data_IF_595425879345
#
_entry.id   IF_595425879345
#
_cell.length_a   1.000
_cell.length_b   1.000
_cell.length_c   1.000
_cell.angle_alpha   90.00
_cell.angle_beta   90.00
_cell.angle_gamma   90.00
#
_symmetry.space_group_name_H-M   'P 1'
#
loop_
_entity.id
_entity.type
_entity.pdbx_description
1 polymer ?
#
# COMPACT_ATOMS: atom_id res chain seq x y z
N UNK A 1 -9.38 -2.03 -19.47
CA UNK A 1 -9.02 -0.89 -17.32
C UNK A 1 -7.77 -1.03 -17.08
N UNK A 2 -7.26 -0.37 -16.62
CA UNK A 2 -5.83 0.20 -15.85
C UNK A 2 -5.93 -0.46 -14.58
N UNK A 3 -5.45 -1.30 -14.30
CA UNK A 3 -6.06 -1.46 -13.17
C UNK A 3 -5.53 -0.22 -11.69
N UNK A 4 -5.83 -0.14 -10.79
CA UNK A 4 -5.71 0.74 -9.93
C UNK A 4 -4.46 0.59 -9.07
N UNK A 5 -2.90 1.39 -9.04
CA UNK A 5 -1.94 1.14 -8.43
C UNK A 5 -1.93 1.93 -7.21
N UNK A 6 -0.59 1.46 -6.35
CA UNK A 6 -0.44 2.10 -5.29
C UNK A 6 0.40 3.56 -5.34
N UNK A 7 0.50 4.22 -6.44
CA UNK A 7 0.09 5.68 -6.40
C UNK A 7 -1.01 6.09 -6.27
N UNK A 8 -1.88 5.72 -7.15
CA UNK A 8 -3.92 6.38 -7.10
C UNK A 8 -3.98 5.99 -5.03
N UNK A 9 -3.68 4.84 -5.10
CA UNK A 9 -4.30 4.40 -3.11
C UNK A 9 -3.97 5.62 -2.19
N UNK A 10 -2.32 5.93 -2.87
CA UNK A 10 -1.76 7.13 -2.03
C UNK A 10 -1.94 8.65 -2.21
N UNK A 11 -2.38 8.82 -3.26
CA UNK A 11 -2.78 10.19 -3.99
C UNK A 11 -4.56 10.45 -3.21
N UNK A 12 -5.27 9.18 -3.50
CA UNK A 12 -6.30 9.48 -2.46
C UNK A 12 -6.70 9.59 -0.85
N UNK A 13 -5.52 9.34 -0.53
CA UNK A 13 -5.30 9.03 1.11
C UNK A 13 -5.14 10.92 1.18
N UNK A 14 -3.93 11.10 0.66
CA UNK A 14 -3.52 12.69 0.47
C UNK A 14 -4.88 13.44 0.62
N UNK A 15 -5.24 13.56 -0.85
CA UNK A 15 -6.36 14.39 -1.20
C UNK A 15 -7.61 14.19 -0.10
N UNK A 16 -8.34 13.18 0.65
CA UNK A 16 -9.09 12.72 1.65
C UNK A 16 -8.40 13.71 3.12
N UNK A 17 -6.98 13.60 3.25
CA UNK A 17 -6.96 14.11 4.34
C UNK A 17 -6.63 15.86 4.15
N UNK A 18 -6.00 16.27 3.39
CA UNK A 18 -6.41 17.30 2.59
C UNK A 18 -7.72 17.98 2.70
N UNK A 19 -9.03 17.64 1.90
CA UNK A 19 -9.96 17.60 2.00
C UNK A 19 -10.37 18.24 3.43
N UNK A 20 -9.83 17.58 4.91
CA UNK A 20 -10.72 17.42 6.35
C UNK A 20 -10.10 18.48 6.73
N UNK A 21 -8.91 19.22 6.04
CA UNK A 21 -7.71 20.20 6.79
C UNK A 21 -8.40 21.61 6.42
N UNK A 22 -8.08 22.75 7.35
CA UNK A 22 -7.87 24.62 7.04
C UNK A 22 -6.93 24.74 6.25
N UNK A 23 -5.79 24.15 6.77
CA UNK A 23 -5.14 24.80 6.56
C UNK A 23 -4.15 23.69 4.95
N UNK A 24 -4.80 23.50 4.01
CA UNK A 24 -3.93 23.14 2.93
C UNK A 24 -2.60 22.88 2.17
N UNK A 25 -1.43 21.91 2.13
CA UNK A 25 -0.17 22.44 2.27
C UNK A 25 -0.08 23.42 1.15
N UNK A 26 1.05 24.01 1.34
CA UNK A 26 1.26 24.83 0.17
C UNK A 26 2.29 24.26 -0.46
N UNK A 27 2.18 24.68 -2.02
CA UNK A 27 2.74 24.01 -2.88
C UNK A 27 3.21 25.35 -3.76
N UNK A 28 4.90 24.38 -4.12
CA UNK A 28 5.56 25.64 -5.73
C UNK A 28 6.53 24.52 -6.52
N UNK A 29 7.67 24.63 -6.62
CA UNK A 29 7.78 23.48 -8.16
C UNK A 29 9.58 24.05 -7.87
N UNK A 30 10.01 23.18 -8.66
CA UNK A 30 11.51 23.24 -8.72
C UNK A 30 11.53 23.58 -10.02
N UNK A 31 12.54 24.93 -10.31
CA UNK A 31 12.98 25.54 -11.30
C UNK A 31 14.33 25.15 -12.20
N UNK A 32 14.75 23.68 -11.33
CA UNK A 32 15.68 23.58 -12.47
C UNK A 32 15.81 22.01 -11.66
N UNK A 33 16.59 21.46 -12.46
CA UNK A 33 16.87 20.31 -12.03
C UNK A 33 17.88 19.79 -10.72
N UNK A 34 17.91 18.86 -10.09
CA UNK A 34 18.41 18.92 -8.94
C UNK A 34 18.79 17.49 -8.71
N UNK A 35 20.13 17.25 -8.73
CA UNK A 35 20.91 16.14 -8.39
C UNK A 35 20.80 15.10 -6.71
N UNK A 36 20.72 14.08 -6.43
CA UNK A 36 21.20 13.77 -5.31
C UNK A 36 21.77 14.34 -4.19
N UNK A 37 22.89 15.04 -4.33
CA UNK A 37 23.99 15.37 -3.51
C UNK A 37 23.39 17.05 -3.11
N UNK A 38 22.43 17.64 -4.59
CA UNK A 38 22.62 19.16 -4.32
C UNK A 38 22.03 19.45 -3.02
N UNK A 39 22.70 20.40 -2.95
CA UNK A 39 21.72 21.32 -0.79
C UNK A 39 21.22 22.78 -1.35
N UNK A 40 21.02 22.80 -2.65
CA UNK A 40 20.67 24.26 -2.58
C UNK A 40 19.47 23.96 -3.76
N UNK A 41 18.43 24.13 -3.27
CA UNK A 41 17.13 24.20 -4.52
C UNK A 41 16.33 24.79 -4.90
N UNK A 42 16.52 25.15 -6.06
CA UNK A 42 15.84 26.34 -6.51
C UNK A 42 14.37 26.04 -6.57
N UNK A 43 13.57 27.01 -6.46
CA UNK A 43 12.13 26.74 -6.32
C UNK A 43 11.68 28.35 -7.06
N UNK A 44 10.30 28.08 -7.24
CA UNK A 44 9.83 29.07 -8.50
C UNK A 44 8.75 30.66 -7.09
N UNK A 45 8.23 29.58 -5.96
CA UNK A 45 8.05 30.68 -5.19
C UNK A 45 8.34 30.38 -3.58
N UNK A 46 9.44 31.17 -3.88
CA UNK A 46 10.56 31.00 -2.20
C UNK A 46 9.86 31.78 -0.82
N UNK A 47 8.71 32.30 -0.79
CA UNK A 47 8.12 33.27 0.28
C UNK A 47 6.85 32.24 0.81
N UNK A 48 6.68 31.08 0.35
CA UNK A 48 5.95 29.91 0.63
C UNK A 48 6.56 29.48 1.40
N UNK A 49 8.05 29.20 1.82
CA UNK A 49 8.82 28.49 2.56
C UNK A 49 9.58 28.46 4.08
N UNK A 50 9.16 30.43 3.88
CA UNK A 50 9.09 30.98 5.18
C UNK A 50 10.72 30.92 5.87
N UNK A 51 11.76 30.14 5.34
CA UNK A 51 12.76 29.91 5.97
C UNK A 51 12.87 28.26 6.94
N UNK A 52 13.45 28.22 8.08
CA UNK A 52 13.32 26.74 8.08
C UNK A 52 12.36 26.00 8.42
N UNK A 53 12.06 24.77 7.90
CA UNK A 53 11.47 23.66 8.02
C UNK A 53 11.53 22.56 6.56
N UNK A 54 10.56 21.74 6.79
CA UNK A 54 10.66 20.48 5.88
C UNK A 54 10.05 21.03 4.40
N UNK A 55 10.28 20.34 3.58
CA UNK A 55 10.02 20.45 2.27
C UNK A 55 9.87 18.92 1.94
N UNK A 56 9.02 18.71 0.80
CA UNK A 56 8.88 17.56 -0.01
C UNK A 56 9.03 17.48 -1.05
N UNK A 57 9.56 17.01 -2.03
CA UNK A 57 9.70 16.47 -3.53
C UNK A 57 9.22 15.06 -3.64
N UNK A 58 8.63 14.95 -4.31
CA UNK A 58 8.32 13.56 -5.00
C UNK A 58 8.00 12.62 -3.15
N UNK A 59 9.08 11.91 -3.01
CA UNK A 59 9.47 10.88 -1.71
C UNK A 59 10.28 11.24 -0.78
N UNK A 60 11.15 12.35 -1.24
CA UNK A 60 11.91 13.09 -0.42
C UNK A 60 11.51 13.77 0.38
N UNK A 61 12.11 13.97 2.05
CA UNK A 61 11.40 14.92 2.31
C UNK A 61 12.78 15.80 2.90
N UNK A 62 13.10 17.04 3.06
CA UNK A 62 14.32 17.56 2.88
C UNK A 62 14.32 18.51 3.93
N UNK A 63 15.65 18.83 4.80
CA UNK A 63 15.22 20.15 6.05
C UNK A 63 15.88 21.30 5.58
N UNK A 64 14.83 22.22 5.06
CA UNK A 64 15.41 23.66 4.99
C UNK A 64 16.16 24.56 6.39
N UNK A 65 16.60 24.84 5.74
CA UNK A 65 17.67 26.24 7.05
C UNK A 65 16.94 27.46 6.84
N UNK A 66 17.81 28.05 5.56
CA UNK A 66 17.55 29.28 5.37
C UNK A 66 17.14 29.54 3.57
N UNK A 67 16.20 30.51 3.17
CA UNK A 67 15.84 30.73 1.67
C UNK A 67 16.73 32.16 1.36
N UNK A 68 16.95 31.95 0.32
CA UNK A 68 17.68 33.44 -0.35
C UNK A 68 16.53 34.33 -1.00
N UNK A 69 17.41 35.47 -1.47
CA UNK A 69 15.89 36.42 -2.09
C UNK A 69 16.04 36.19 -3.75
N UNK A 70 16.63 34.93 -4.26
CA UNK A 70 16.85 34.92 -5.83
C UNK A 70 16.31 33.18 -5.45
N UNK A 71 15.23 32.66 -4.84
CA UNK A 71 14.48 31.28 -4.67
C UNK A 71 15.17 30.58 -4.56
N UNK A 72 16.60 29.84 -3.69
CA UNK A 72 17.34 29.02 -3.54
C UNK A 72 16.91 28.90 -2.01
N UNK A 73 16.35 27.98 -1.53
CA UNK A 73 16.60 27.21 -0.57
C UNK A 73 17.82 26.12 -0.16
N UNK A 74 18.38 26.13 0.84
CA UNK A 74 19.61 26.06 1.62
C UNK A 74 19.46 24.89 2.32
N UNK A 75 19.81 23.99 2.65
CA UNK A 75 19.19 23.00 3.01
C UNK A 75 20.37 22.59 4.52
N UNK A 76 19.98 22.12 5.81
CA UNK A 76 20.87 21.69 6.62
C UNK A 76 21.74 20.70 6.31
N UNK A 77 22.84 20.58 6.70
CA UNK A 77 23.76 19.93 6.80
C UNK A 77 23.15 18.48 7.01
N UNK A 78 22.81 17.25 6.42
CA UNK A 78 21.92 16.33 5.84
C UNK A 78 20.87 16.55 6.40
N UNK A 79 20.36 17.69 5.63
CA UNK A 79 18.90 18.13 4.77
C UNK A 79 18.35 17.17 3.94
N UNK A 80 19.48 16.45 2.88
CA UNK A 80 18.62 15.36 2.06
C UNK A 80 18.16 14.40 2.72
N UNK A 81 17.33 13.24 2.09
CA UNK A 81 16.78 12.24 2.83
C UNK A 81 16.18 12.24 4.30
N UNK A 82 15.80 13.46 4.66
CA UNK A 82 15.43 13.45 5.87
C UNK A 82 14.08 13.00 6.86
N UNK A 83 14.38 12.36 7.78
CA UNK A 83 13.91 11.36 8.64
C UNK A 83 14.14 10.05 7.90
N UNK A 84 14.81 9.45 7.14
CA UNK A 84 14.78 8.25 6.72
C UNK A 84 14.20 8.13 5.72
N UNK A 85 13.75 9.02 4.91
CA UNK A 85 13.73 8.93 2.93
C UNK A 85 14.96 9.18 2.15
N UNK A 86 15.07 8.45 1.16
CA UNK A 86 15.98 8.70 0.47
C UNK A 86 16.19 9.79 -0.59
N UNK A 87 17.44 10.53 -0.71
CA UNK A 87 17.85 11.16 -1.63
C UNK A 87 17.99 11.36 -3.06
N UNK A 88 17.33 11.96 -3.77
CA UNK A 88 16.97 11.47 -5.07
C UNK A 88 17.29 12.45 -5.92
N UNK A 89 17.56 12.46 -7.36
CA UNK A 89 17.49 13.45 -8.16
C UNK A 89 15.83 13.66 -8.84
N UNK A 90 15.72 15.06 -8.27
CA UNK A 90 14.47 15.56 -9.02
C UNK A 90 14.34 16.27 -10.31
N UNK A 91 13.81 16.39 -10.87
CA UNK A 91 13.71 17.35 -12.51
C UNK A 91 12.99 18.64 -12.37
N UNK A 92 13.65 19.33 -12.82
CA UNK A 92 13.12 20.64 -13.16
C UNK A 92 11.04 21.24 -13.77
N UNK A 93 10.00 21.72 -12.68
CA UNK A 93 8.94 21.29 -12.63
C UNK A 93 8.34 20.59 -11.55
N UNK A 94 9.33 19.92 -11.33
CA UNK A 94 8.47 18.32 -9.92
C UNK A 94 7.72 19.58 -8.87
N UNK A 95 6.71 19.33 -8.36
CA UNK A 95 5.94 19.46 -6.93
C UNK A 95 6.98 19.84 -6.19
N UNK A 96 7.04 20.95 -5.41
CA UNK A 96 7.47 20.87 -3.85
C UNK A 96 6.37 21.22 -3.21
N UNK A 97 6.16 20.21 -2.13
CA UNK A 97 4.84 20.82 -0.89
C UNK A 97 6.41 20.92 -0.06
N UNK A 98 5.14 22.14 0.71
CA UNK A 98 5.97 22.95 1.65
C UNK A 98 5.20 22.75 3.27
N UNK A 99 5.77 22.42 4.27
CA UNK A 99 5.75 21.55 5.32
C UNK A 99 4.21 21.03 5.13
N UNK A 100 4.56 19.88 4.48
CA UNK A 100 3.55 18.53 4.46
C UNK A 100 2.76 18.19 5.59
N UNK A 101 1.65 18.03 5.94
CA UNK A 101 0.54 17.56 6.41
C UNK A 101 0.94 16.29 6.92
N UNK A 102 0.56 15.14 6.19
CA UNK A 102 0.99 14.32 6.37
C UNK A 102 2.60 13.97 5.05
N UNK A 103 3.11 13.68 5.42
CA UNK A 103 4.71 13.20 4.38
C UNK A 103 4.08 12.27 3.58
N UNK A 104 4.19 11.88 2.26
CA UNK A 104 3.94 11.09 1.23
C UNK A 104 4.84 9.67 1.63
N UNK A 105 5.78 9.99 2.18
CA UNK A 105 6.51 8.29 2.74
C UNK A 105 6.03 7.93 4.14
N UNK A 106 4.71 8.69 4.96
CA UNK A 106 4.11 8.17 5.80
C UNK A 106 2.84 7.54 5.60
N UNK A 107 2.31 8.25 4.42
CA UNK A 107 1.10 7.42 3.55
C UNK A 107 1.17 6.04 3.28
N UNK A 108 2.30 6.12 2.39
CA UNK A 108 2.60 4.78 1.66
C UNK A 108 3.43 3.76 3.19
N UNK A 109 4.13 4.35 4.00
CA UNK A 109 4.05 2.77 5.31
C UNK A 109 2.72 2.75 5.84
N UNK A 110 2.13 4.05 6.28
CA UNK A 110 0.64 3.82 6.94
C UNK A 110 -0.18 2.28 5.60
N UNK A 111 -0.17 2.25 4.46
CA UNK A 111 -0.63 1.52 3.62
C UNK A 111 0.18 0.05 3.81
N UNK A 112 1.27 0.26 3.65
CA UNK A 112 1.91 -1.25 4.19
C UNK A 112 1.54 -2.07 5.02
N UNK A 113 1.64 -0.69 6.29
CA UNK A 113 1.00 -1.41 7.63
C UNK A 113 0.00 -1.80 7.45
N UNK A 114 -0.97 -1.61 6.51
CA UNK A 114 -2.72 -2.27 6.64
C UNK A 114 -2.57 -3.27 5.84
N UNK A 115 -1.80 -3.56 4.51
CA UNK A 115 -1.11 -4.47 3.63
C UNK A 115 -0.95 -5.91 5.07
N UNK A 116 0.13 -5.98 5.82
CA UNK A 116 0.63 -6.35 6.38
C UNK A 116 -0.50 -6.98 7.47
N UNK A 117 -1.13 -6.50 7.81
CA UNK A 117 -1.98 -6.93 9.03
C UNK A 117 -3.34 -7.32 8.01
N UNK A 118 -3.32 -7.53 7.11
CA UNK A 118 -4.51 -8.23 6.16
C UNK A 118 -4.66 -9.57 6.51
N UNK A 119 -3.48 -10.10 6.09
CA UNK A 119 -3.49 -11.51 6.30
C UNK A 119 -3.75 -12.15 7.64
N UNK A 120 -4.54 -12.77 8.27
CA UNK A 120 -4.94 -14.24 7.39
C UNK A 120 -6.47 -13.93 6.63
N UNK A 121 -6.67 -12.86 7.25
CA UNK A 121 -8.58 -12.70 6.59
C UNK A 121 -8.37 -12.46 4.75
N UNK A 122 -7.42 -11.90 4.85
CA UNK A 122 -7.24 -11.22 3.04
C UNK A 122 -6.01 -11.98 2.79
N UNK A 123 -6.06 -12.74 1.53
CA UNK A 123 -5.03 -13.35 1.08
C UNK A 123 -4.66 -13.00 -0.79
N UNK A 124 -3.45 -12.82 -0.78
CA UNK A 124 -3.24 -12.91 -2.39
C UNK A 124 -3.71 -14.40 -2.67
N UNK A 125 -4.01 -14.12 -4.17
CA UNK A 125 -4.40 -15.50 -4.98
C UNK A 125 -3.53 -15.88 -6.03
N UNK A 126 -2.69 -16.41 -6.14
CA UNK A 126 -1.94 -16.76 -7.25
C UNK A 126 -2.30 -18.01 -7.99
N UNK A 127 -1.76 -18.17 -9.71
CA UNK A 127 -2.22 -19.24 -10.39
C UNK A 127 -0.73 -19.42 -11.26
N UNK A 128 -0.34 -20.48 -10.76
CA UNK A 128 0.69 -20.88 -11.88
C UNK A 128 0.65 -22.75 -12.74
N UNK A 129 1.13 -22.59 -13.30
CA UNK A 129 1.03 -23.84 -14.36
C UNK A 129 2.31 -24.37 -14.71
N UNK A 130 1.59 -25.93 -14.27
CA UNK A 130 2.85 -26.93 -14.29
C UNK A 130 2.57 -27.88 -15.33
N UNK A 131 3.01 -29.74 -15.25
CA UNK A 131 3.42 -30.54 -15.92
C UNK A 131 2.90 -31.86 -14.35
N UNK A 132 1.62 -32.19 -14.91
CA UNK A 132 1.77 -33.33 -13.67
C UNK A 132 2.87 -34.88 -13.56
N UNK A 133 3.94 -34.47 -12.64
CA UNK A 133 5.10 -35.81 -12.72
C UNK A 133 4.30 -37.16 -13.04
N UNK A 134 5.04 -37.94 -12.78
CA UNK A 134 5.14 -39.28 -13.51
C UNK A 134 4.37 -39.99 -11.92
N UNK A 135 5.29 -40.26 -10.59
CA UNK A 135 5.42 -40.56 -9.52
C UNK A 135 5.28 -39.81 -8.45
N UNK A 136 5.63 -38.23 -8.55
CA UNK A 136 5.96 -37.22 -7.01
C UNK A 136 4.65 -36.24 -7.18
N UNK A 137 4.87 -35.30 -6.24
CA UNK A 137 4.33 -33.81 -5.77
C UNK A 137 4.61 -32.83 -6.88
N UNK A 138 3.53 -32.36 -7.59
CA UNK A 138 3.91 -31.01 -7.55
C UNK A 138 4.68 -29.72 -7.10
N UNK A 139 5.63 -29.88 -6.92
CA UNK A 139 6.57 -28.56 -5.68
C UNK A 139 5.40 -27.50 -5.98
N UNK A 140 5.49 -26.93 -5.01
CA UNK A 140 4.71 -25.68 -4.75
C UNK A 140 5.49 -24.65 -4.16
N UNK A 141 5.14 -23.42 -5.17
CA UNK A 141 6.35 -21.94 -4.91
C UNK A 141 6.22 -21.71 -3.10
N UNK A 142 7.37 -21.79 -2.85
CA UNK A 142 7.54 -20.92 -0.84
C UNK A 142 6.87 -20.44 -0.72
N UNK A 143 6.42 -19.25 -1.21
CA UNK A 143 5.34 -18.43 -0.96
C UNK A 143 3.79 -18.73 -1.00
N UNK A 144 3.89 -20.25 -1.14
CA UNK A 144 2.96 -20.82 -1.33
C UNK A 144 1.67 -21.24 0.33
N UNK A 145 0.62 -20.85 0.64
CA UNK A 145 0.35 -21.25 1.96
C UNK A 145 -0.35 -22.04 2.06
N UNK A 146 -1.77 -21.70 0.98
CA UNK A 146 -2.86 -22.84 1.04
C UNK A 146 -2.93 -23.48 -0.33
N UNK A 147 -3.58 -24.82 -0.96
CA UNK A 147 -4.01 -24.41 -2.17
C UNK A 147 -5.10 -24.59 -1.76
N UNK A 148 -5.76 -23.19 -3.11
CA UNK A 148 -7.38 -23.11 -3.31
C UNK A 148 -7.81 -24.02 -4.44
N UNK A 149 -6.98 -23.81 -5.55
CA UNK A 149 -8.56 -24.70 -6.98
C UNK A 149 -6.78 -25.72 -7.29
N UNK A 150 -7.19 -26.60 -8.37
CA UNK A 150 -6.27 -27.21 -9.10
C UNK A 150 -7.47 -28.08 -10.02
N UNK A 151 -6.80 -27.39 -11.24
CA UNK A 151 -7.23 -27.59 -12.80
C UNK A 151 -5.95 -28.08 -13.91
N UNK A 152 -6.85 -28.84 -14.37
CA UNK A 152 -5.77 -29.66 -15.22
C UNK A 152 -6.67 -30.01 -16.69
N UNK A 153 -5.52 -29.58 -17.83
CA UNK A 153 -5.93 -29.52 -19.34
C UNK A 153 -6.60 -31.03 -20.21
N UNK A 154 -8.07 -31.28 -20.54
CA UNK A 154 -8.85 -32.30 -21.09
C UNK A 154 -8.22 -32.42 -22.39
N UNK A 155 -8.35 -33.38 -23.28
CA UNK A 155 -8.40 -33.24 -24.67
C UNK A 155 -9.37 -32.64 -25.07
N UNK A 156 -8.81 -31.38 -25.80
CA UNK A 156 -10.10 -30.46 -26.55
C UNK A 156 -10.19 -29.15 -26.02
N UNK A 157 -8.67 -28.98 -25.15
CA UNK A 157 -8.49 -27.45 -24.30
C UNK A 157 -9.53 -27.09 -23.56
N UNK A 158 -10.32 -28.08 -22.83
CA UNK A 158 -11.16 -27.85 -21.58
C UNK A 158 -10.42 -27.90 -20.36
N UNK A 159 -11.18 -27.08 -19.48
CA UNK A 159 -10.12 -27.20 -18.40
C UNK A 159 -10.96 -28.11 -17.07
N UNK A 160 -10.35 -29.01 -16.27
CA UNK A 160 -11.74 -29.92 -15.60
C UNK A 160 -10.65 -29.48 -14.38
N UNK A 161 -11.82 -29.35 -13.40
CA UNK A 161 -11.24 -28.98 -11.43
C UNK A 161 -11.00 -30.59 -11.27
N UNK A 162 -9.30 -30.87 -10.53
CA UNK A 162 -8.98 -31.87 -9.91
C UNK A 162 -10.32 -32.09 -8.75
N UNK A 163 -11.08 -33.11 -8.33
CA UNK A 163 -11.44 -33.02 -6.99
C UNK A 163 -10.66 -34.41 -5.92
N UNK A 164 -9.01 -34.85 -6.07
CA UNK A 164 -8.72 -35.39 -5.57
C UNK A 164 -7.46 -35.26 -5.69
N UNK A 165 -7.16 -33.98 -4.56
CA UNK A 165 -5.73 -33.84 -4.23
C UNK A 165 -5.67 -33.72 -2.59
N UNK A 166 -4.32 -33.48 -2.37
CA UNK A 166 -3.78 -33.23 -1.34
C UNK A 166 -2.56 -32.99 -1.12
N UNK A 167 -2.42 -32.19 0.09
CA UNK A 167 -0.76 -31.77 0.54
C UNK A 167 -0.48 -31.93 1.27
N UNK A 168 1.30 -31.86 1.04
CA UNK A 168 1.90 -32.54 2.14
C UNK A 168 3.21 -31.22 2.64
N UNK A 169 3.79 -31.13 3.67
CA UNK A 169 4.69 -30.19 4.22
C UNK A 169 5.66 -30.74 4.38
N UNK A 170 7.21 -30.26 4.48
CA UNK A 170 8.11 -30.75 5.34
C UNK A 170 9.06 -32.14 4.72
N UNK A 171 8.45 -32.28 3.78
CA UNK A 171 9.24 -33.90 2.76
C UNK A 171 10.54 -33.39 2.68
N UNK A 172 11.57 -34.47 2.58
CA UNK A 172 12.67 -34.32 2.51
C UNK A 172 13.07 -33.74 1.25
N UNK A 173 12.64 -33.74 0.21
CA UNK A 173 12.91 -32.65 -1.11
C UNK A 173 12.01 -32.04 -1.52
N UNK A 174 10.87 -31.73 -1.10
CA UNK A 174 9.70 -30.68 -1.59
C UNK A 174 9.32 -30.32 -0.50
N UNK A 175 9.46 -28.98 0.25
CA UNK A 175 9.26 -28.15 1.58
C UNK A 175 7.64 -28.36 1.33
N UNK A 176 6.92 -27.88 0.39
CA UNK A 176 5.64 -28.22 -0.09
C UNK A 176 4.52 -28.57 -1.11
N UNK A 177 4.39 -29.83 -1.16
CA UNK A 177 3.58 -30.65 -2.34
C UNK A 177 2.39 -31.10 -2.11
N UNK A 178 1.94 -31.02 -3.78
CA UNK A 178 0.56 -31.00 -4.31
C UNK A 178 0.84 -32.69 -4.47
N UNK A 179 -0.35 -33.48 -4.31
CA UNK A 179 -0.58 -34.93 -4.57
C UNK A 179 -1.36 -34.98 -5.46
N UNK A 180 -1.54 -35.25 -6.82
CA UNK A 180 -3.07 -35.62 -7.25
C UNK A 180 -3.27 -37.08 -7.39
N UNK A 181 -4.68 -37.22 -7.78
CA UNK A 181 -4.66 -38.82 -7.77
C UNK A 181 -5.79 -39.05 -9.24
N UNK A 182 -5.98 -37.88 -9.72
CA UNK A 182 -7.22 -38.11 -10.82
C UNK A 182 -6.75 -37.00 -12.36
N UNK A 183 -5.51 -36.65 -11.96
CA UNK A 183 -4.53 -36.00 -13.01
C UNK A 183 -3.65 -36.91 -13.70
N UNK A 184 -3.76 -37.45 -15.32
CA UNK A 184 -2.84 -37.90 -15.78
C UNK A 184 -1.47 -37.22 -15.81
N UNK A 185 -0.51 -38.53 -15.77
CA UNK A 185 0.47 -37.85 -16.18
C UNK A 185 1.00 -37.21 -17.40
N UNK A 186 1.64 -36.14 -17.54
CA UNK A 186 1.74 -35.25 -18.80
C UNK A 186 1.20 -34.54 -18.59
N UNK A 187 -0.17 -34.15 -18.08
CA UNK A 187 -1.18 -33.33 -18.31
C UNK A 187 -0.75 -31.98 -17.76
N UNK A 188 -0.82 -30.58 -18.30
CA UNK A 188 -1.12 -29.76 -18.52
C UNK A 188 -1.93 -29.22 -16.85
N UNK A 189 -1.47 -28.30 -15.45
CA UNK A 189 -1.82 -28.80 -14.58
C UNK A 189 -1.63 -27.06 -14.20
N UNK A 190 -2.85 -26.34 -13.52
CA UNK A 190 -2.88 -25.10 -13.49
C UNK A 190 -3.41 -24.90 -11.40
N UNK A 191 -2.17 -24.74 -10.86
CA UNK A 191 -2.65 -24.65 -9.35
C UNK A 191 -2.68 -23.30 -8.88
N UNK A 192 -3.90 -23.18 -8.05
CA UNK A 192 -4.28 -21.86 -7.61
C UNK A 192 -3.84 -22.00 -6.27
N UNK A 193 -3.19 -21.04 -5.57
CA UNK A 193 -3.09 -21.14 -3.87
C UNK A 193 -2.89 -19.78 -3.44
N UNK A 194 -3.35 -19.57 -1.98
CA UNK A 194 -3.09 -18.37 -1.20
C UNK A 194 -1.55 -17.90 -1.15
N UNK A 195 -1.11 -16.93 -1.24
CA UNK A 195 -0.31 -16.08 -0.31
C UNK A 195 -0.03 -15.29 0.31
N UNK A 196 0.59 -14.85 1.33
CA UNK A 196 0.83 -13.22 2.34
C UNK A 196 0.64 -12.03 0.87
N UNK A 197 -0.21 -11.04 1.13
CA UNK A 197 -0.36 -10.06 -0.08
C UNK A 197 1.34 -9.47 0.12
N UNK A 198 2.29 -8.98 -0.84
CA UNK A 198 3.33 -8.63 -1.10
C UNK A 198 3.68 -6.93 -0.66
N UNK A 199 3.88 -6.34 -0.22
CA UNK A 199 4.72 -4.82 0.53
C UNK A 199 4.86 -4.37 -0.88
N UNK A 200 3.59 -2.91 -1.13
CA UNK A 200 3.92 -2.46 -2.46
C UNK A 200 4.92 -1.55 -2.10
N UNK A 201 6.32 -1.54 -3.01
CA UNK A 201 7.59 -1.16 -3.35
C UNK A 201 7.52 0.37 -4.35
N UNK A 202 6.77 0.26 -5.12
CA UNK A 202 6.61 1.40 -6.08
C UNK A 202 5.30 1.79 -6.47
N UNK A 203 5.29 3.01 -6.58
CA UNK A 203 3.22 3.68 -7.07
C UNK A 203 3.00 3.33 -8.13
N UNK A 204 4.38 2.91 -9.11
CA UNK A 204 3.89 2.13 -10.37
C UNK A 204 3.21 0.44 -10.35
N UNK A 205 3.18 -0.14 -8.77
CA UNK A 205 2.32 -1.32 -8.81
C UNK A 205 1.24 -1.39 -8.79
N UNK A 206 0.69 -2.36 -9.42
CA UNK A 206 -0.79 -2.89 -9.72
C UNK A 206 -1.14 -3.61 -8.49
N UNK A 207 -2.61 -3.25 -8.06
CA UNK A 207 -2.57 -4.08 -6.60
C UNK A 207 -3.06 -5.26 -7.21
N UNK A 208 -3.86 -5.59 -7.90
CA UNK A 208 -4.11 -7.25 -8.53
C UNK A 208 -2.88 -8.11 -8.74
N UNK A 209 -1.29 -7.38 -9.43
CA UNK A 209 -0.48 -7.72 -9.41
C UNK A 209 0.30 -8.32 -7.58
N UNK A 210 0.00 -7.45 -6.97
CA UNK A 210 0.55 -7.57 -5.79
C UNK A 210 -0.58 -8.18 -4.85
N UNK A 211 -1.59 -9.19 -5.49
CA UNK A 211 -2.28 -9.55 -4.69
C UNK A 211 -3.20 -9.23 -4.09
N UNK A 212 -3.73 -8.27 -4.52
CA UNK A 212 -4.29 -6.97 -3.22
C UNK A 212 -5.98 -6.36 -4.13
N UNK A 213 -5.95 -7.14 -5.65
CA UNK A 213 -7.40 -6.92 -6.08
C UNK A 213 -8.44 -6.86 -5.39
N UNK A 214 -9.46 -5.77 -5.80
CA UNK A 214 -10.15 -4.69 -5.37
C UNK A 214 -9.87 -4.89 -3.61
N UNK A 215 -8.57 -4.47 -2.93
CA UNK A 215 -8.54 -4.17 -1.29
C UNK A 215 -8.44 -2.29 -1.52
N UNK A 216 -8.33 -1.52 -2.88
CA UNK A 216 -8.26 -0.06 -2.79
C UNK A 216 -9.12 0.87 -1.06
N UNK A 217 -10.37 0.45 -1.12
CA UNK A 217 -10.91 1.02 0.04
C UNK A 217 -10.39 0.71 1.22
N UNK A 218 -9.91 -0.75 1.37
CA UNK A 218 -9.06 -1.41 2.38
C UNK A 218 -8.17 -0.29 3.07
N UNK A 219 -7.05 -0.47 2.01
CA UNK A 219 -6.00 0.36 2.38
C UNK A 219 -6.17 1.48 2.41
N UNK A 220 -7.26 2.17 1.99
CA UNK A 220 -7.71 3.57 1.90
C UNK A 220 -8.31 4.21 3.58
N UNK A 221 -8.88 3.43 3.66
CA UNK A 221 -9.66 3.54 5.00
C UNK A 221 -8.77 3.02 6.32
N UNK A 222 -8.28 1.79 5.81
CA UNK A 222 -6.80 1.52 6.93
C UNK A 222 -5.51 2.35 7.02
N UNK A 223 -5.15 3.05 5.87
CA UNK A 223 -4.37 4.46 6.00
C UNK A 223 -4.86 5.34 6.87
N UNK A 224 -6.12 6.06 6.63
CA UNK A 224 -6.86 7.12 6.78
C UNK A 224 -7.14 6.98 8.44
N UNK A 225 -7.43 6.17 9.19
CA UNK A 225 -7.68 5.18 10.66
C UNK A 225 -5.95 5.27 11.18
N UNK A 226 -4.93 5.28 10.24
CA UNK A 226 -3.93 5.55 11.30
C UNK A 226 -3.73 6.93 10.93
N UNK A 227 -3.38 7.64 10.19
CA UNK A 227 -2.70 8.84 10.33
C UNK A 227 -3.46 9.88 10.70
N UNK A 228 -5.07 9.92 10.95
CA UNK A 228 -5.57 11.02 11.05
C UNK A 228 -5.71 11.55 12.66
N UNK A 229 -4.88 9.93 13.37
CA UNK A 229 -4.88 10.55 15.07
C UNK A 229 -3.45 11.26 14.72
N UNK A 230 -2.08 11.08 13.81
CA UNK A 230 -0.88 12.01 13.91
C UNK A 230 -1.35 13.28 13.54
N UNK A 231 -2.18 13.74 12.55
CA UNK A 231 -2.66 14.83 12.31
C UNK A 231 -2.81 15.70 13.22
N UNK A 232 -2.35 17.09 12.80
CA UNK A 232 -1.92 18.10 14.02
C UNK A 232 -3.27 18.55 14.07
N UNK A 233 -3.91 18.50 15.51
CA UNK A 233 -5.43 19.28 16.32
C UNK A 233 -5.78 20.37 15.54
N UNK A 234 -4.30 21.40 15.78
CA UNK A 234 -4.46 22.54 15.47
C UNK A 234 -4.80 23.02 13.22
N UNK A 235 -4.92 21.91 12.84
CA UNK A 235 -4.70 21.97 11.47
C UNK A 235 -6.29 21.39 11.16
N UNK A 236 -6.67 20.44 12.08
CA UNK A 236 -8.48 19.77 11.75
C UNK A 236 -9.31 20.82 12.32
N UNK A 237 -9.66 21.66 11.63
CA UNK A 237 -10.04 22.86 11.95
C UNK A 237 -11.58 22.66 12.42
N UNK A 238 -12.39 22.69 13.66
CA UNK A 238 -13.64 23.46 13.04
C UNK A 238 -13.78 24.54 12.48
N UNK A 239 -14.92 25.10 11.53
CA UNK A 239 -14.90 26.17 11.16
C UNK A 239 -15.17 27.11 12.43
N UNK A 240 -14.49 28.38 11.74
CA UNK A 240 -13.90 29.69 12.40
C UNK A 240 -15.01 30.10 13.38
N UNK A 241 -14.88 29.49 14.57
CA UNK A 241 -15.22 30.06 15.94
C UNK A 241 -14.37 30.38 17.00
N UNK A 242 -14.11 31.34 16.93
CA UNK A 242 -13.43 32.22 18.90
C UNK A 242 -12.37 30.95 19.33
N UNK A 243 -11.12 31.37 19.89
CA UNK A 243 -10.64 30.42 20.60
C UNK A 243 -10.89 30.48 21.95
N UNK A 244 -11.54 29.59 22.50
CA UNK A 244 -11.84 29.15 23.82
C UNK A 244 -11.84 27.73 24.11
N UNK A 245 -11.41 27.68 25.45
CA UNK A 245 -10.76 26.01 26.07
C UNK A 245 -11.56 25.11 25.49
N UNK A 246 -12.59 25.29 24.58
CA UNK A 246 -13.78 24.32 24.53
C UNK A 246 -13.87 23.91 22.72
N UNK A 247 -12.94 24.52 21.96
CA UNK A 247 -12.57 24.57 20.50
C UNK A 247 -11.26 23.65 20.37
N UNK A 248 -10.28 23.86 21.06
CA UNK A 248 -9.76 22.53 21.27
C UNK A 248 -10.00 21.23 21.69
N UNK A 249 -11.09 20.73 22.47
CA UNK A 249 -11.52 19.43 23.16
C UNK A 249 -12.08 18.85 21.74
N UNK A 250 -12.75 20.35 21.34
CA UNK A 250 -14.12 19.78 19.81
C UNK A 250 -13.15 18.97 18.81
N UNK A 251 -12.01 19.81 18.57
CA UNK A 251 -10.99 19.30 17.84
C UNK A 251 -10.32 17.95 18.03
N UNK A 252 -9.82 17.71 18.95
CA UNK A 252 -9.41 16.53 19.70
C UNK A 252 -10.73 15.13 19.48
N UNK A 253 -12.60 15.77 19.97
CA UNK A 253 -13.09 14.67 19.68
C UNK A 253 -13.77 14.53 18.29
N UNK A 254 -13.46 15.17 17.48
CA UNK A 254 -13.70 15.42 15.65
C UNK A 254 -12.54 14.30 15.42
N UNK A 255 -10.90 14.52 15.59
CA UNK A 255 -10.52 13.55 15.27
C UNK A 255 -10.77 12.36 15.37
N UNK A 256 -11.27 12.15 16.63
CA UNK A 256 -11.30 10.90 17.15
C UNK A 256 -11.88 10.11 16.94
N UNK A 257 -13.86 11.09 16.41
CA UNK A 257 -14.61 10.58 15.87
C UNK A 257 -14.26 10.13 14.45
N UNK A 258 -13.28 10.69 13.81
CA UNK A 258 -13.06 10.56 12.09
C UNK A 258 -12.44 9.22 12.44
N UNK A 259 -11.35 8.92 12.98
CA UNK A 259 -10.72 7.59 12.82
C UNK A 259 -11.29 6.40 13.55
N UNK A 260 -12.81 6.73 14.04
CA UNK A 260 -13.39 5.61 14.89
C UNK A 260 -14.55 5.28 13.56
N UNK A 261 -14.29 6.19 12.63
CA UNK A 261 -15.51 6.11 11.35
C UNK A 261 -14.58 5.16 10.17
N UNK A 262 -13.38 5.84 10.30
CA UNK A 262 -12.26 5.30 9.00
C UNK A 262 -12.25 3.40 9.59
N UNK A 263 -11.96 3.50 10.81
CA UNK A 263 -12.32 2.04 11.60
C UNK A 263 -13.11 0.95 11.05
N UNK A 264 -14.66 1.69 11.86
CA UNK A 264 -15.66 0.95 10.98
C UNK A 264 -15.35 0.64 9.40
N UNK A 265 -15.55 1.57 9.12
CA UNK A 265 -15.55 1.66 7.60
C UNK A 265 -14.62 0.64 6.72
N UNK A 266 -13.24 0.84 7.24
CA UNK A 266 -12.33 -0.51 6.96
C UNK A 266 -12.33 -1.42 7.17
N UNK A 267 -13.15 -2.02 8.53
CA UNK A 267 -13.87 -3.35 9.26
C UNK A 267 -14.95 -3.54 8.15
N UNK A 268 -15.46 -3.16 7.49
CA UNK A 268 -16.68 -3.62 7.08
C UNK A 268 -16.32 -3.93 5.58
N UNK A 269 -15.33 -3.46 4.91
CA UNK A 269 -14.28 -3.36 3.54
C UNK A 269 -13.62 -4.96 3.54
N UNK A 270 -13.08 -5.24 4.71
CA UNK A 270 -12.76 -6.17 5.12
C UNK A 270 -13.44 -7.61 5.01
N UNK A 271 -14.29 -7.39 5.68
CA UNK A 271 -15.36 -8.33 6.12
C UNK A 271 -16.45 -8.65 4.83
N UNK A 272 -16.17 -7.48 3.78
CA UNK A 272 -17.08 -7.87 2.33
C UNK A 272 -16.19 -8.33 1.23
N UNK A 273 -14.99 -7.86 1.74
CA UNK A 273 -13.78 -8.52 0.84
C UNK A 273 -13.24 -10.11 0.72
N UNK A 274 -13.62 -10.50 2.48
CA UNK A 274 -13.09 -11.91 2.82
C UNK A 274 -14.73 -12.48 2.78
N UNK A 275 -15.59 -12.22 2.28
CA UNK A 275 -17.12 -12.62 1.93
C UNK A 275 -16.71 -13.05 0.53
N UNK A 276 -16.48 -11.97 -0.69
CA UNK A 276 -16.33 -12.23 -1.73
C UNK A 276 -14.70 -13.58 -1.88
N UNK A 277 -14.16 -13.18 -1.16
CA UNK A 277 -13.03 -14.30 -1.12
C UNK A 277 -13.40 -15.78 -0.87
N UNK A 278 -14.47 -16.19 -0.04
CA UNK A 278 -15.03 -17.39 0.53
C UNK A 278 -15.65 -17.88 -0.69
N UNK A 279 -16.33 -16.85 -0.97
CA UNK A 279 -17.50 -17.44 -2.11
C UNK A 279 -16.76 -17.74 -3.42
N UNK A 280 -15.48 -16.75 -3.90
CA UNK A 280 -14.74 -17.35 -5.21
C UNK A 280 -13.85 -18.66 -4.56
N UNK A 281 -13.25 -18.96 -3.16
CA UNK A 281 -12.42 -20.25 -2.54
C UNK A 281 -13.54 -20.58 -1.88
N UNK A 282 -14.13 -21.00 -1.39
CA UNK A 282 -14.74 -21.38 -0.34
C UNK A 282 -13.73 -22.63 0.37
N UNK A 283 -13.24 -22.04 1.91
CA UNK A 283 -12.33 -22.80 2.70
C UNK A 283 -12.83 -24.60 2.67
N UNK A 284 -12.03 -25.69 2.50
CA UNK A 284 -12.14 -26.61 2.79
C UNK A 284 -12.23 -27.68 4.02
N UNK A 285 -12.79 -28.23 4.54
CA UNK A 285 -12.50 -28.62 5.39
C UNK A 285 -11.36 -29.97 5.63
N UNK A 286 -10.20 -29.96 5.57
CA UNK A 286 -9.24 -30.17 6.23
C UNK A 286 -9.68 -31.51 7.42
N UNK A 287 -10.30 -32.48 6.21
CA UNK A 287 -9.98 -34.30 6.92
C UNK A 287 -8.79 -34.34 7.34
N UNK A 288 -8.18 -33.80 8.44
CA UNK A 288 -7.11 -34.20 8.91
C UNK A 288 -7.48 -35.46 9.32
N UNK A 289 -6.29 -36.71 9.00
CA UNK A 289 -6.38 -37.77 9.71
C UNK A 289 -5.55 -38.49 10.63
#
# INVERSE_FOLDING_TARGET
MTGTTFGDVVDTVLDTLQGQTISPDLLTYLTADVDATTTDIPVGNQGLIGGRGIIEIDDELMMADTVDSTGIVHLLPKGRGWRGTTAAAHTNGTTVTVRPLVPRANVKRAINDVVRALYPRIYGVVTFSTTQPYFDYIPLPAAALEVLDVRWLVAGNEWRRSRMWQTERDMPLITFGLLTRDIPFGASVQVTYSTIPAELASESTDLATAGLDACEDILTFGALARLIQSVDVARISPLQVQPTEDVANRALGMATNLAKDYRAQYAQAVIDQFNVLQRKYPTRPHKTR
#
